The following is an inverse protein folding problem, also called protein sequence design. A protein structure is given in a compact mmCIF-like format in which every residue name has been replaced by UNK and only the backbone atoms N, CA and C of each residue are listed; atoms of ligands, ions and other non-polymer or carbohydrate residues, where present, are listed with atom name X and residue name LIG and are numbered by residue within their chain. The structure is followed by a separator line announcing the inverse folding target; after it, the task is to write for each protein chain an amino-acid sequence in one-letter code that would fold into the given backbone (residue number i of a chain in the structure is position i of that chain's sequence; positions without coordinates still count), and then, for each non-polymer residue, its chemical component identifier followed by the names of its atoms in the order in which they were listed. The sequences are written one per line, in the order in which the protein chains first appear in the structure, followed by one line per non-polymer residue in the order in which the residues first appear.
data_IF_684238670082
#
_entry.id   IF_684238670082
#
_cell.length_a   1.000
_cell.length_b   1.000
_cell.length_c   1.000
_cell.angle_alpha   90.00
_cell.angle_beta   90.00
_cell.angle_gamma   90.00
#
_symmetry.space_group_name_H-M   'P 1'
#
loop_
_entity.id
_entity.type
_entity.pdbx_description
1 polymer ?
#
# COMPACT_ATOMS: atom_id res chain seq x y z
N UNK A 1 -12.33 -15.42 10.99
CA UNK A 1 -13.00 -13.72 9.97
C UNK A 1 -14.21 -13.10 10.49
N UNK A 2 -14.26 -12.30 10.91
CA UNK A 2 -15.11 -11.25 10.98
C UNK A 2 -16.03 -10.67 10.25
N UNK A 3 -17.13 -10.40 9.75
CA UNK A 3 -17.55 -9.84 8.71
C UNK A 3 -17.28 -8.64 8.57
N UNK A 4 -17.62 -7.88 9.79
CA UNK A 4 -17.24 -6.57 10.04
C UNK A 4 -15.45 -6.00 9.43
N UNK A 5 -14.73 -6.82 10.04
CA UNK A 5 -12.94 -6.79 9.48
C UNK A 5 -12.86 -7.02 7.62
N UNK A 6 -13.89 -7.80 7.06
CA UNK A 6 -13.47 -7.87 6.18
C UNK A 6 -14.07 -6.52 5.31
N UNK A 7 -15.33 -5.93 5.87
CA UNK A 7 -16.09 -5.22 4.60
C UNK A 7 -15.15 -3.61 5.47
N UNK A 8 -14.14 -4.20 6.58
CA UNK A 8 -13.55 -2.38 6.70
C UNK A 8 -12.76 -2.82 5.71
N UNK A 9 -12.05 -3.76 5.80
CA UNK A 9 -10.46 -4.21 4.72
C UNK A 9 -11.31 -3.50 3.42
N UNK A 10 -12.16 -3.86 2.80
CA UNK A 10 -12.92 -3.88 1.43
C UNK A 10 -12.88 -2.20 1.13
N UNK A 11 -13.41 -1.70 2.16
CA UNK A 11 -13.78 -0.42 2.40
C UNK A 11 -12.40 0.73 1.97
N UNK A 12 -11.26 0.77 2.88
CA UNK A 12 -10.39 1.02 3.14
C UNK A 12 -9.56 0.63 1.70
N UNK A 13 -9.39 -0.56 1.03
CA UNK A 13 -9.14 -0.59 -0.31
C UNK A 13 -9.29 0.13 -1.28
N UNK A 14 -10.80 0.17 -1.38
CA UNK A 14 -11.41 1.17 -2.65
C UNK A 14 -11.28 2.67 -2.20
N UNK A 15 -10.33 3.27 -1.32
CA UNK A 15 -10.04 4.22 -1.27
C UNK A 15 -8.79 4.68 -1.53
N UNK A 16 -7.79 3.83 -1.74
CA UNK A 16 -6.47 3.75 -2.11
C UNK A 16 -6.37 4.08 -3.71
N UNK A 17 -7.09 3.70 -4.59
CA UNK A 17 -7.49 4.78 -5.89
C UNK A 17 -7.47 5.77 -5.85
N UNK A 18 -8.02 6.58 -4.85
CA UNK A 18 -9.05 7.98 -4.77
C UNK A 18 -7.50 8.51 -4.21
N UNK A 19 -6.65 7.84 -3.34
CA UNK A 19 -5.41 8.66 -3.02
C UNK A 19 -4.37 9.21 -3.87
N UNK A 20 -4.23 7.81 -4.14
CA UNK A 20 -3.27 7.74 -6.00
C UNK A 20 -3.75 8.79 -6.86
N UNK A 21 -5.05 8.99 -7.38
CA UNK A 21 -5.45 10.14 -7.81
C UNK A 21 -5.16 11.49 -7.63
N UNK A 22 -5.62 11.49 -6.11
CA UNK A 22 -5.50 13.13 -5.88
C UNK A 22 -4.03 13.00 -5.69
N UNK A 23 -3.05 12.19 -5.36
CA UNK A 23 -1.68 12.42 -5.13
C UNK A 23 -0.94 13.17 -6.79
N UNK A 24 -1.55 12.33 -7.59
CA UNK A 24 -0.90 12.43 -9.14
C UNK A 24 -1.52 13.70 -9.02
N UNK A 25 -3.08 14.46 -9.07
CA UNK A 25 -3.61 15.45 -9.17
C UNK A 25 -2.41 16.98 -8.72
N UNK A 26 -2.10 16.85 -7.23
CA UNK A 26 -1.35 17.54 -6.76
C UNK A 26 -0.14 17.43 -7.15
N UNK A 27 0.48 16.76 -7.65
CA UNK A 27 2.17 16.39 -8.29
C UNK A 27 2.17 17.21 -9.81
N UNK A 28 0.82 16.90 -9.92
CA UNK A 28 0.95 18.03 -11.72
C UNK A 28 0.80 19.45 -11.26
N UNK A 29 0.02 19.78 -10.32
CA UNK A 29 -0.43 21.14 -9.87
C UNK A 29 0.57 21.72 -8.90
N UNK A 30 2.12 21.13 -8.64
CA UNK A 30 2.51 21.16 -7.73
C UNK A 30 3.87 21.00 -8.63
N UNK A 31 4.79 21.17 -7.50
CA UNK A 31 6.48 20.55 -7.36
C UNK A 31 6.75 19.19 -7.81
N UNK A 32 5.66 18.78 -8.50
CA UNK A 32 6.25 17.09 -8.48
C UNK A 32 5.79 16.20 -7.92
N UNK A 33 5.85 15.11 -8.24
CA UNK A 33 4.97 13.70 -7.35
C UNK A 33 6.04 13.73 -5.97
N UNK A 34 7.25 14.20 -5.50
CA UNK A 34 7.77 13.94 -4.40
C UNK A 34 7.19 14.74 -3.57
N UNK A 35 6.74 15.88 -3.89
CA UNK A 35 6.63 17.13 -3.22
C UNK A 35 4.86 16.78 -2.82
N UNK A 36 4.38 16.20 -3.46
CA UNK A 36 3.00 16.02 -3.26
C UNK A 36 2.81 14.46 -2.49
N UNK A 37 3.77 13.55 -2.44
CA UNK A 37 4.03 12.55 -1.46
C UNK A 37 4.22 12.91 -0.21
N UNK A 38 5.00 14.31 -0.31
CA UNK A 38 5.52 14.66 0.99
C UNK A 38 4.20 15.42 1.93
N UNK A 39 3.41 16.06 1.24
CA UNK A 39 2.37 16.93 1.45
C UNK A 39 1.49 16.08 2.18
N UNK A 40 1.43 14.96 1.72
CA UNK A 40 0.17 13.96 1.54
C UNK A 40 0.90 13.31 2.83
N UNK A 41 2.10 13.28 3.34
CA UNK A 41 2.76 12.57 4.83
C UNK A 41 2.23 13.49 5.49
N UNK A 42 2.91 14.96 5.67
CA UNK A 42 2.34 15.65 6.80
C UNK A 42 1.36 15.94 6.86
N UNK A 43 0.33 15.91 5.93
CA UNK A 43 -1.38 15.62 6.37
C UNK A 43 -1.67 14.39 7.05
N UNK A 44 -1.28 13.24 6.88
CA UNK A 44 -1.28 11.92 7.27
C UNK A 44 -0.87 12.02 8.53
N UNK A 45 -0.18 12.23 8.91
CA UNK A 45 1.33 12.67 10.19
C UNK A 45 0.00 13.66 10.99
N UNK A 46 -0.17 14.56 11.07
CA UNK A 46 -1.42 15.50 11.59
C UNK A 46 -2.10 15.02 12.08
N UNK A 47 -3.10 14.09 11.18
CA UNK A 47 -4.45 13.21 11.72
C UNK A 47 -4.03 12.24 12.35
N UNK A 48 -2.88 11.41 12.11
CA UNK A 48 -2.75 10.48 12.96
C UNK A 48 -1.74 10.95 14.11
N UNK A 49 -1.37 12.11 14.52
CA UNK A 49 -1.23 13.04 16.00
C UNK A 49 -2.52 13.31 16.50
N UNK A 50 -2.99 13.66 15.64
CA UNK A 50 -4.48 14.02 16.26
C UNK A 50 -5.42 13.29 17.05
N UNK A 51 -5.44 12.17 16.36
CA UNK A 51 -6.25 10.81 16.62
C UNK A 51 -4.95 10.18 18.08
N UNK A 52 -4.32 10.51 17.88
CA UNK A 52 -3.05 9.39 19.35
C UNK A 52 -3.13 10.24 20.46
N UNK A 53 -3.36 11.85 20.01
CA UNK A 53 -3.65 12.71 21.48
C UNK A 53 -5.01 12.39 21.96
N UNK A 54 -6.06 12.64 21.28
CA UNK A 54 -7.47 12.32 21.27
C UNK A 54 -7.65 10.71 22.10
N UNK A 55 -6.82 9.73 21.61
CA UNK A 55 -6.87 8.37 22.00
C UNK A 55 -6.35 8.29 23.59
N UNK A 56 -5.35 9.50 24.24
CA UNK A 56 -4.52 9.47 25.20
C UNK A 56 -4.27 7.94 25.56
N UNK A 57 -3.34 6.92 24.71
CA UNK A 57 -3.10 5.88 24.88
C UNK A 57 -1.19 5.73 25.97
N UNK A 58 -1.37 4.57 26.76
CA UNK A 58 -0.19 5.22 28.17
C UNK A 58 1.17 5.20 27.11
N UNK A 59 1.78 6.03 26.92
CA UNK A 59 3.14 6.27 26.29
C UNK A 59 4.32 6.26 27.48
N UNK A 60 4.92 5.27 26.99
CA UNK A 60 6.40 5.02 27.77
C UNK A 60 7.56 5.46 26.87
N UNK A 61 8.15 6.30 26.97
CA UNK A 61 9.03 6.66 25.69
C UNK A 61 10.50 5.37 25.63
N UNK A 62 10.78 4.99 27.56
CA UNK A 62 11.49 4.13 27.73
C UNK A 62 11.69 2.73 26.76
N UNK A 63 10.44 2.60 26.20
CA UNK A 63 10.37 1.39 25.47
C UNK A 63 9.97 1.34 23.98
N UNK A 64 10.49 2.76 23.70
CA UNK A 64 11.13 2.85 22.31
C UNK A 64 12.32 2.39 22.04
N UNK A 65 13.27 2.16 22.90
CA UNK A 65 14.74 2.09 23.12
C UNK A 65 14.82 0.58 23.21
N UNK A 66 13.82 -0.08 22.98
CA UNK A 66 13.91 -1.35 22.85
C UNK A 66 13.18 -1.94 21.35
N UNK A 67 12.71 -1.12 20.56
CA UNK A 67 12.33 -1.47 18.83
C UNK A 67 13.56 -1.45 18.36
N UNK A 68 13.64 -2.72 17.43
CA UNK A 68 14.67 -2.53 16.80
C UNK A 68 14.67 -1.29 15.96
N UNK A 69 15.56 -1.41 15.51
CA UNK A 69 15.77 0.39 14.31
C UNK A 69 15.08 -0.58 12.60
N UNK A 70 15.44 -1.34 12.54
CA UNK A 70 14.26 -1.82 11.14
C UNK A 70 13.08 -1.67 11.32
N UNK A 71 12.04 -1.58 12.48
CA UNK A 71 11.01 -1.15 12.78
C UNK A 71 10.61 0.08 12.10
N UNK A 72 11.49 1.66 12.25
CA UNK A 72 11.30 2.50 11.55
C UNK A 72 11.10 2.53 10.31
N UNK A 73 11.81 1.99 9.67
CA UNK A 73 11.79 1.94 8.21
C UNK A 73 10.64 1.54 7.55
N UNK A 74 9.80 1.77 8.11
CA UNK A 74 8.71 1.21 7.64
C UNK A 74 7.46 2.48 6.60
N UNK A 75 7.82 4.01 7.70
CA UNK A 75 7.68 5.35 6.93
C UNK A 75 8.29 5.41 5.65
N UNK A 76 9.61 4.92 5.15
CA UNK A 76 10.52 5.13 4.47
C UNK A 76 9.66 3.88 3.52
N UNK A 77 9.39 2.68 3.63
CA UNK A 77 8.98 2.09 2.45
C UNK A 77 7.49 2.81 2.01
N UNK A 78 6.92 3.16 2.60
CA UNK A 78 5.85 4.24 2.65
C UNK A 78 5.41 5.23 1.64
N UNK A 79 6.94 6.12 1.76
CA UNK A 79 6.95 7.90 1.29
C UNK A 79 7.39 6.56 -0.14
N UNK A 80 8.50 5.67 -0.43
CA UNK A 80 8.89 5.29 -1.45
C UNK A 80 7.84 5.00 -2.47
N UNK A 81 6.75 3.93 -1.85
CA UNK A 81 5.96 3.74 -2.46
C UNK A 81 4.79 4.73 -3.25
N UNK A 82 4.33 5.58 -2.19
CA UNK A 82 3.54 6.72 -2.67
C UNK A 82 3.84 7.67 -3.52
N UNK A 83 5.32 7.83 -3.61
CA UNK A 83 6.07 8.58 -4.32
C UNK A 83 6.41 8.05 -6.16
N UNK A 84 6.73 6.25 -5.71
CA UNK A 84 6.51 5.96 -6.96
C UNK A 84 5.38 5.63 -7.71
N UNK A 85 4.07 5.37 -6.78
CA UNK A 85 2.65 5.33 -7.22
C UNK A 85 2.16 6.56 -7.96
N UNK A 86 2.06 8.10 -7.47
CA UNK A 86 2.03 9.41 -7.62
C UNK A 86 2.31 9.32 -9.11
N UNK A 87 3.76 9.12 -9.08
CA UNK A 87 4.43 9.08 -10.34
C UNK A 87 4.21 7.90 -11.61
N UNK A 88 3.84 7.15 -11.44
CA UNK A 88 3.09 5.56 -12.18
C UNK A 88 1.64 6.10 -12.69
N UNK A 89 0.91 6.73 -12.11
CA UNK A 89 -0.45 6.43 -11.76
C UNK A 89 -0.73 7.45 -13.50
N UNK A 90 -0.31 8.64 -13.72
CA UNK A 90 -0.74 9.11 -15.00
C UNK A 90 0.17 8.09 -16.13
N UNK A 91 0.96 6.93 -16.19
CA UNK A 91 1.25 6.50 -16.92
C UNK A 91 0.62 5.17 -17.24
N UNK A 92 0.66 4.61 -16.23
CA UNK A 92 -0.29 2.78 -16.26
C UNK A 92 -1.99 3.29 -15.80
N UNK A 93 -2.41 4.16 -15.34
CA UNK A 93 -3.99 4.66 -14.80
C UNK A 93 -3.96 3.80 -13.48
N UNK A 94 -4.97 3.94 -12.88
CA UNK A 94 -5.12 3.58 -11.56
C UNK A 94 -4.96 1.91 -11.05
N UNK A 95 -6.04 1.82 -11.88
CA UNK A 95 -6.70 0.37 -12.26
C UNK A 95 -5.40 -0.26 -12.16
N UNK A 96 -4.30 -0.10 -13.51
CA UNK A 96 -3.61 -0.93 -13.48
C UNK A 96 -2.47 -0.88 -12.55
N UNK A 97 -2.14 0.36 -12.11
CA UNK A 97 -1.07 0.30 -10.82
C UNK A 97 -1.63 -0.52 -10.01
N UNK A 98 -2.97 -0.52 -9.21
CA UNK A 98 -3.21 -0.95 -7.95
C UNK A 98 -3.28 -2.79 -8.55
N UNK A 99 -3.62 -3.33 -9.51
CA UNK A 99 -3.43 -4.57 -9.75
C UNK A 99 -2.02 -5.67 -9.85
N UNK A 100 -0.89 -4.17 -10.32
CA UNK A 100 0.31 -4.98 -10.35
C UNK A 100 0.70 -4.44 -9.10
N UNK A 101 0.47 -3.83 -7.87
CA UNK A 101 1.12 -3.15 -6.97
C UNK A 101 0.48 -3.99 -5.66
N UNK A 102 -1.04 -4.73 -5.73
CA UNK A 102 -1.53 -5.43 -5.49
C UNK A 102 -0.57 -7.31 -5.34
N UNK A 103 -0.36 -7.59 -7.10
CA UNK A 103 -0.06 -8.58 -7.12
C UNK A 103 1.69 -9.26 -6.66
N UNK A 104 2.15 -7.69 -6.71
CA UNK A 104 3.62 -7.62 -6.25
C UNK A 104 3.90 -8.20 -4.41
N UNK A 105 2.80 -7.24 -3.94
CA UNK A 105 2.25 -7.08 -2.44
C UNK A 105 2.58 -8.58 -2.01
N UNK A 106 1.41 -9.20 -3.02
CA UNK A 106 1.31 -10.65 -2.46
C UNK A 106 2.39 -11.79 -2.72
N UNK A 107 2.90 -12.11 -3.71
CA UNK A 107 4.80 -12.39 -4.36
C UNK A 107 5.66 -12.10 -2.77
N UNK A 108 5.04 -10.66 -2.75
CA UNK A 108 6.14 -10.08 -1.45
C UNK A 108 6.02 -11.31 -0.17
N UNK A 109 4.59 -11.16 0.28
CA UNK A 109 4.29 -11.81 1.15
C UNK A 109 4.93 -13.04 1.38
N UNK A 110 4.48 -14.23 0.21
CA UNK A 110 4.52 -15.31 0.43
C UNK A 110 6.20 -15.76 0.16
N UNK A 111 7.20 -14.63 0.16
CA UNK A 111 8.32 -14.54 0.64
C UNK A 111 9.10 -14.48 1.45
N UNK A 112 8.20 -13.63 2.30
CA UNK A 112 8.24 -13.16 3.46
C UNK A 112 7.83 -14.30 4.52
N UNK A 113 6.86 -14.87 4.57
CA UNK A 113 6.43 -16.12 5.17
C UNK A 113 7.37 -17.21 4.96
N UNK A 114 7.65 -17.40 3.93
CA UNK A 114 8.40 -18.47 3.49
C UNK A 114 9.93 -18.25 3.76
N UNK A 115 10.68 -17.91 4.23
CA UNK A 115 11.77 -17.02 4.95
C UNK A 115 11.73 -16.70 6.34
N UNK A 116 10.62 -16.38 6.77
CA UNK A 116 10.46 -16.39 8.44
C UNK A 116 11.05 -14.87 8.72
N UNK A 117 11.08 -13.64 7.48
CA UNK A 117 11.80 -12.95 7.66
C UNK A 117 11.61 -11.66 9.22
N UNK A 118 10.25 -11.75 9.72
CA UNK A 118 9.94 -11.33 10.81
C UNK A 118 8.75 -12.13 11.55
N UNK A 119 8.18 -13.65 11.31
CA UNK A 119 7.72 -14.18 11.96
C UNK A 119 8.11 -15.59 11.95
N UNK A 120 7.77 -16.85 12.63
CA UNK A 120 7.78 -18.05 12.42
C UNK A 120 8.05 -18.69 10.81
N UNK A 121 8.69 -18.96 10.11
CA UNK A 121 8.78 -19.62 8.89
C UNK A 121 7.39 -20.37 8.34
N UNK A 122 6.85 -20.07 7.54
CA UNK A 122 5.45 -20.58 7.49
C UNK A 122 5.44 -21.55 5.89
N UNK A 123 5.09 -23.34 5.90
CA UNK A 123 5.27 -23.60 4.93
C UNK A 123 4.74 -23.15 3.47
N UNK A 124 5.25 -23.21 2.54
CA UNK A 124 4.06 -22.43 1.12
C UNK A 124 3.45 -23.39 1.15
N UNK A 125 1.96 -23.29 1.56
CA UNK A 125 0.44 -23.98 0.90
C UNK A 125 0.20 -24.04 -1.00
N UNK A 126 0.26 -24.94 -1.36
CA UNK A 126 -0.08 -25.05 -2.55
C UNK A 126 -1.18 -24.53 -3.05
N UNK A 127 -2.41 -24.00 -2.28
CA UNK A 127 -3.58 -23.66 -2.33
C UNK A 127 -3.35 -21.80 -2.31
N UNK A 128 -2.12 -21.58 -1.49
CA UNK A 128 -1.68 -20.12 -1.67
C UNK A 128 -0.67 -19.78 -3.06
N UNK A 129 -0.56 -20.90 -3.51
CA UNK A 129 0.26 -20.72 -5.12
C UNK A 129 -0.52 -20.50 -5.73
N UNK A 130 -1.75 -21.58 -5.68
CA UNK A 130 -2.86 -21.11 -6.58
C UNK A 130 -3.53 -20.00 -6.87
N UNK A 131 -3.70 -19.45 -5.55
CA UNK A 131 -4.21 -17.98 -5.50
C UNK A 131 -3.51 -16.84 -5.60
N UNK A 132 -2.16 -16.71 -5.42
CA UNK A 132 -1.15 -15.69 -6.14
C UNK A 132 -1.47 -15.70 -7.33
N UNK A 133 -1.12 -17.40 -8.36
CA UNK A 133 -0.98 -17.22 -10.01
C UNK A 133 -2.75 -16.70 -10.36
N UNK A 134 -4.18 -17.08 -9.55
CA UNK A 134 -4.95 -16.11 -9.74
C UNK A 134 -4.84 -14.48 -9.71
N UNK A 135 -4.25 -14.19 -8.82
CA UNK A 135 -4.54 -12.60 -8.91
C UNK A 135 -3.72 -12.30 -9.75
N UNK A 136 -2.32 -12.71 -9.86
CA UNK A 136 -1.34 -12.47 -11.24
C UNK A 136 -1.79 -12.25 -12.56
N UNK A 137 -2.89 -13.48 -12.76
CA UNK A 137 -3.45 -13.47 -13.95
C UNK A 137 -4.75 -12.73 -14.08
N UNK A 138 -5.39 -12.63 -12.87
CA UNK A 138 -6.53 -11.25 -12.91
C UNK A 138 -5.72 -9.85 -13.21
N UNK A 139 -4.54 -9.72 -12.65
CA UNK A 139 -4.04 -8.27 -12.75
C UNK A 139 -3.61 -8.24 -13.90
N UNK A 140 -2.68 -8.98 -14.60
CA UNK A 140 -2.62 -8.99 -16.08
C UNK A 140 -3.58 -8.78 -17.20
N UNK A 141 -4.94 -9.54 -16.86
CA UNK A 141 -6.06 -9.38 -17.74
C UNK A 141 -6.65 -8.17 -17.65
N UNK A 142 -7.17 -7.23 -16.10
CA UNK A 142 -7.14 -5.99 -15.93
C UNK A 142 -6.32 -4.75 -16.43
N UNK A 143 -4.93 -5.03 -16.92
CA UNK A 143 -4.18 -3.99 -17.00
C UNK A 143 -3.81 -4.27 -18.93
N UNK A 144 -4.41 -5.09 -19.38
CA UNK A 144 -4.74 -5.03 -20.60
C UNK A 144 -5.71 -3.90 -21.01
N UNK A 145 -5.40 -2.53 -21.96
CA UNK A 145 -5.74 -1.43 -21.58
C UNK A 145 -7.49 -2.02 -22.64
N UNK A 146 -8.18 -1.51 -22.20
CA UNK A 146 -9.92 -1.44 -22.70
C UNK A 146 -9.38 -0.98 -24.40
N UNK A 147 -9.97 -2.01 -24.93
CA UNK A 147 -9.75 -1.80 -26.36
C UNK A 147 -10.90 -0.75 -26.64
N UNK A 148 -10.32 0.65 -26.95
CA UNK A 148 -11.12 1.72 -26.89
C UNK A 148 -11.84 0.91 -28.58
N UNK A 149 -12.86 0.77 -28.95
CA UNK A 149 -13.97 0.47 -29.74
C UNK A 149 -12.98 1.85 -31.33
N UNK A 150 -12.34 1.22 -32.31
CA UNK A 150 -11.95 2.17 -32.52
C UNK A 150 -12.99 3.19 -33.21
N UNK A 151 -12.90 4.17 -33.37
CA UNK A 151 -13.37 5.48 -33.95
C UNK A 151 -12.48 6.83 -34.61
#
# INVERSE_FOLDING_TARGET
MNATGVALALFIGMLLPLQALINASLGRQSFGPVFASLASFMVGTGVLLAWWLLTRPVFVPAALGKVPWWAWTGGVIGAVFVASATLLVPRLGAASLICLVVAGQLVGSVMLDHFGVLHARQPVDTLRVVGLLLVVAGATLVVRPWQSAGG
#
